data_IF_704482051234
#
_entry.id   IF_704482051234
#
_cell.length_a   1.000
_cell.length_b   1.000
_cell.length_c   1.000
_cell.angle_alpha   90.00
_cell.angle_beta   90.00
_cell.angle_gamma   90.00
#
_symmetry.space_group_name_H-M   'P 1'
#
loop_
_entity.id
_entity.type
_entity.pdbx_description
1 polymer ?
#
# COMPACT_ATOMS: atom_id res chain seq x y z
N UNK A 1 -65.26 -7.07 62.62
CA UNK A 1 -65.59 -6.22 63.32
C UNK A 1 -63.68 -5.61 64.12
N UNK A 2 -64.42 -3.76 63.45
CA UNK A 2 -63.27 -2.69 63.71
C UNK A 2 -61.90 -3.42 63.20
N UNK A 3 -60.74 -1.99 62.66
CA UNK A 3 -61.44 -0.82 61.81
C UNK A 3 -60.10 -0.50 61.53
N UNK A 4 -60.44 0.54 60.35
CA UNK A 4 -59.19 1.13 59.50
C UNK A 4 -58.85 2.31 60.38
N UNK A 5 -57.36 2.33 59.59
CA UNK A 5 -56.55 3.71 60.72
C UNK A 5 -55.83 3.83 59.08
N UNK A 6 -56.67 4.56 57.97
CA UNK A 6 -55.75 5.08 56.80
C UNK A 6 -54.70 6.51 57.59
N UNK A 7 -53.68 6.83 56.97
CA UNK A 7 -53.76 7.91 56.88
C UNK A 7 -51.77 7.82 56.44
N UNK A 8 -51.28 8.38 55.17
CA UNK A 8 -49.93 9.37 54.79
C UNK A 8 -48.92 8.18 54.54
N UNK A 9 -49.39 7.79 53.04
CA UNK A 9 -48.41 7.75 52.16
C UNK A 9 -48.32 8.76 50.77
N UNK A 10 -47.92 9.93 51.14
CA UNK A 10 -48.22 11.08 49.95
C UNK A 10 -46.96 12.17 50.44
N UNK A 11 -46.08 11.99 49.37
CA UNK A 11 -44.76 13.16 49.40
C UNK A 11 -43.60 12.70 50.01
N UNK A 12 -43.07 12.00 49.44
CA UNK A 12 -41.57 11.92 48.97
C UNK A 12 -41.43 11.75 47.04
N UNK A 13 -41.43 12.89 46.63
CA UNK A 13 -40.77 13.42 45.67
C UNK A 13 -39.91 12.77 44.85
N UNK A 14 -40.68 12.65 43.69
CA UNK A 14 -39.98 13.44 42.74
C UNK A 14 -38.70 14.45 43.20
N UNK A 15 -37.64 13.86 42.81
CA UNK A 15 -36.66 14.37 42.50
C UNK A 15 -35.27 13.15 42.79
N UNK A 16 -35.54 13.15 41.86
CA UNK A 16 -33.82 12.44 40.93
C UNK A 16 -33.86 11.21 39.80
N UNK A 17 -34.51 12.00 38.67
CA UNK A 17 -34.16 11.78 37.28
C UNK A 17 -33.44 12.98 36.62
N UNK A 18 -32.32 12.62 37.22
CA UNK A 18 -31.16 13.02 36.77
C UNK A 18 -29.62 12.59 37.45
N UNK A 19 -29.22 11.25 37.08
CA UNK A 19 -28.26 11.05 37.44
C UNK A 19 -27.83 9.50 36.71
N UNK A 20 -28.83 8.88 35.34
CA UNK A 20 -27.71 7.96 34.90
C UNK A 20 -28.08 8.11 33.37
N UNK A 21 -27.15 9.21 32.97
CA UNK A 21 -26.82 9.79 31.32
C UNK A 21 -25.66 10.49 31.87
N UNK A 22 -25.04 10.00 32.19
CA UNK A 22 -23.22 10.66 32.51
C UNK A 22 -22.15 9.71 32.46
N UNK A 23 -21.79 8.31 31.61
CA UNK A 23 -21.47 8.08 32.05
C UNK A 23 -20.91 6.70 30.56
N UNK A 24 -21.22 7.25 29.36
CA UNK A 24 -21.06 6.84 28.09
C UNK A 24 -21.09 7.30 27.04
N UNK A 25 -20.53 8.91 27.25
CA UNK A 25 -19.95 9.37 26.08
C UNK A 25 -18.85 10.26 25.79
N UNK A 26 -18.09 8.47 27.04
CA UNK A 26 -16.62 9.09 26.70
C UNK A 26 -15.87 7.63 26.25
N UNK A 27 -16.49 6.86 24.58
CA UNK A 27 -16.05 6.09 24.45
C UNK A 27 -15.65 6.78 22.85
N UNK A 28 -15.23 7.89 22.49
CA UNK A 28 -15.02 8.61 21.74
C UNK A 28 -13.70 9.82 21.49
N UNK A 29 -12.76 9.40 22.37
CA UNK A 29 -11.81 9.86 22.30
C UNK A 29 -10.29 8.57 22.81
N UNK A 30 -9.35 8.76 21.83
CA UNK A 30 -7.94 8.54 22.21
C UNK A 30 -8.10 6.91 21.11
N UNK A 31 -8.63 6.34 19.44
CA UNK A 31 -7.37 6.42 18.80
C UNK A 31 -7.31 7.18 17.86
N UNK A 32 -6.66 8.32 18.46
CA UNK A 32 -5.72 9.21 17.24
C UNK A 32 -4.50 8.17 17.60
N UNK A 33 -4.09 7.19 16.48
CA UNK A 33 -3.13 6.77 16.44
C UNK A 33 -2.77 7.83 15.61
N UNK A 34 -1.85 9.13 16.23
CA UNK A 34 -1.02 10.12 15.53
C UNK A 34 0.09 8.78 14.74
N UNK A 35 -0.01 8.89 13.29
CA UNK A 35 1.23 8.06 13.38
C UNK A 35 2.29 9.00 12.96
N UNK A 36 3.16 8.67 13.88
CA UNK A 36 4.25 9.25 13.80
C UNK A 36 4.61 9.46 12.75
N UNK A 37 4.97 10.24 11.99
CA UNK A 37 5.66 10.50 10.53
C UNK A 37 7.39 10.32 11.39
N UNK A 38 7.59 8.51 11.56
CA UNK A 38 9.44 8.52 11.54
C UNK A 38 9.58 9.25 10.69
N UNK A 39 10.71 10.47 10.89
CA UNK A 39 11.28 11.04 9.81
C UNK A 39 12.49 9.64 9.72
N UNK A 40 11.97 9.09 8.67
CA UNK A 40 13.23 7.40 8.53
C UNK A 40 14.02 7.94 7.51
N UNK A 41 15.06 8.24 8.48
CA UNK A 41 16.19 9.02 7.80
C UNK A 41 17.22 7.28 6.96
N UNK A 42 16.32 7.03 6.31
CA UNK A 42 17.25 5.38 5.79
C UNK A 42 15.95 4.15 5.31
N UNK A 43 16.96 3.09 4.85
CA UNK A 43 16.06 2.17 5.09
C UNK A 43 15.15 1.50 6.12
N UNK A 44 13.94 1.15 5.95
CA UNK A 44 13.12 0.33 7.62
C UNK A 44 14.09 -0.97 6.98
N UNK A 45 13.51 -1.75 8.35
CA UNK A 45 13.58 -3.27 8.36
C UNK A 45 13.63 -4.61 7.34
N UNK A 46 12.36 -3.87 6.00
CA UNK A 46 12.46 -4.27 4.99
C UNK A 46 12.72 -3.84 4.21
N UNK A 47 13.33 -2.59 3.93
CA UNK A 47 14.13 -2.61 2.91
C UNK A 47 14.13 -1.70 1.67
N UNK A 48 12.84 -0.48 2.49
CA UNK A 48 12.01 0.35 2.21
C UNK A 48 12.77 1.74 2.55
N UNK A 49 13.27 2.93 1.42
CA UNK A 49 13.48 4.04 2.06
C UNK A 49 12.39 5.15 1.41
N UNK A 50 11.25 5.39 1.89
CA UNK A 50 10.14 6.41 1.64
C UNK A 50 10.88 7.61 1.36
N UNK A 51 12.02 8.10 2.06
CA UNK A 51 12.18 9.75 1.67
C UNK A 51 12.91 9.54 0.84
N UNK A 52 13.94 8.92 -0.11
CA UNK A 52 14.40 8.27 -0.79
C UNK A 52 13.59 7.70 -2.37
N UNK A 53 12.34 6.87 -2.12
CA UNK A 53 11.30 6.87 -3.30
C UNK A 53 12.06 5.26 -3.61
N UNK A 54 12.67 4.47 -3.04
CA UNK A 54 13.62 3.27 -3.04
C UNK A 54 13.63 2.16 -2.11
N UNK A 55 13.55 1.08 -2.84
CA UNK A 55 13.99 -0.38 -2.02
C UNK A 55 14.86 -0.82 -2.41
N UNK A 56 15.56 -1.37 -1.51
CA UNK A 56 16.36 -2.43 -1.96
C UNK A 56 16.91 -3.39 -0.91
N UNK A 57 15.97 -4.77 -1.13
CA UNK A 57 16.31 -5.59 -0.40
C UNK A 57 15.82 -6.97 -0.96
N UNK A 58 15.59 -8.17 -0.21
CA UNK A 58 14.98 -9.41 -0.70
C UNK A 58 13.68 -9.15 -1.33
N UNK A 59 13.31 -9.99 -2.36
CA UNK A 59 11.68 -9.74 -1.79
C UNK A 59 10.77 -9.98 -1.20
N UNK A 60 11.04 -11.04 -0.42
CA UNK A 60 10.59 -10.89 1.13
C UNK A 60 10.16 -9.64 1.70
N UNK A 61 10.87 -9.12 1.73
CA UNK A 61 10.70 -7.12 2.26
C UNK A 61 9.46 -6.90 1.45
N UNK A 62 9.14 -7.44 0.41
CA UNK A 62 8.25 -6.31 -0.53
C UNK A 62 6.59 -6.10 0.61
N UNK A 63 6.22 -7.18 1.00
CA UNK A 63 5.09 -7.06 1.27
C UNK A 63 4.78 -7.02 3.19
N UNK A 64 6.26 -6.69 3.71
CA UNK A 64 6.03 -6.49 5.03
C UNK A 64 6.51 -7.17 5.80
N UNK A 65 6.34 -8.18 5.21
CA UNK A 65 6.12 -9.69 5.92
C UNK A 65 7.56 -10.12 5.72
N UNK A 66 8.47 -10.21 6.99
CA UNK A 66 9.67 -11.05 6.77
C UNK A 66 9.55 -12.89 6.94
N UNK A 67 8.87 -13.64 6.50
CA UNK A 67 8.86 -14.90 6.43
C UNK A 67 9.29 -16.02 5.54
N UNK A 68 9.97 -15.50 4.49
CA UNK A 68 10.90 -16.12 3.50
C UNK A 68 9.67 -16.66 2.33
N UNK A 69 8.82 -15.33 1.84
CA UNK A 69 7.59 -15.41 1.32
C UNK A 69 7.63 -14.07 0.79
N UNK A 70 7.20 -14.22 -0.53
CA UNK A 70 6.36 -13.02 -1.00
C UNK A 70 4.81 -12.74 -1.34
N UNK A 71 3.91 -12.52 -0.81
CA UNK A 71 2.47 -12.89 -0.90
C UNK A 71 2.18 -14.32 -0.48
N UNK A 72 2.69 -15.01 0.37
CA UNK A 72 2.43 -16.13 0.42
C UNK A 72 3.57 -17.36 -0.59
N UNK A 73 3.97 -17.06 -1.55
CA UNK A 73 4.48 -17.48 -2.49
C UNK A 73 6.19 -17.48 -2.15
N UNK A 74 7.04 -18.56 -2.31
CA UNK A 74 8.33 -18.79 -1.67
C UNK A 74 9.61 -18.52 -2.88
N UNK A 75 8.71 -18.95 -4.07
CA UNK A 75 9.25 -18.46 -5.77
C UNK A 75 10.55 -17.56 -5.60
N UNK A 76 10.22 -16.22 -4.76
CA UNK A 76 11.13 -14.96 -5.56
C UNK A 76 11.31 -14.68 -4.73
N UNK A 77 10.92 -14.97 -3.49
CA UNK A 77 11.45 -14.47 -1.85
C UNK A 77 12.43 -14.12 -1.65
N UNK A 78 13.59 -14.45 -2.03
CA UNK A 78 15.52 -15.29 -2.33
C UNK A 78 15.53 -14.20 -3.17
N UNK A 79 14.98 -13.57 -4.14
CA UNK A 79 15.33 -12.41 -5.45
C UNK A 79 15.75 -11.22 -4.44
N UNK A 80 17.52 -10.82 -4.71
CA UNK A 80 17.53 -9.41 -4.64
C UNK A 80 16.46 -8.66 -5.60
N UNK A 81 15.62 -7.46 -5.18
CA UNK A 81 15.00 -6.43 -5.98
C UNK A 81 15.38 -5.13 -5.53
N UNK A 82 15.74 -4.23 -5.89
CA UNK A 82 15.72 -2.88 -6.81
C UNK A 82 14.15 -2.11 -7.02
N UNK A 83 13.82 -1.53 -6.95
CA UNK A 83 12.37 -0.67 -6.59
C UNK A 83 13.01 0.60 -6.86
N UNK A 84 12.26 1.70 -7.86
CA UNK A 84 12.63 2.95 -7.41
C UNK A 84 11.29 3.25 -7.85
N UNK A 85 10.73 4.32 -7.16
CA UNK A 85 9.59 5.12 -7.70
C UNK A 85 9.10 6.37 -7.57
N UNK A 86 8.40 7.37 -8.74
CA UNK A 86 8.51 8.43 -8.65
C UNK A 86 7.66 9.23 -7.42
N UNK A 87 7.87 10.48 -7.72
CA UNK A 87 7.17 10.69 -6.27
C UNK A 87 5.59 11.33 -6.76
N UNK A 88 4.76 11.32 -7.67
CA UNK A 88 3.55 10.88 -7.99
C UNK A 88 2.92 9.76 -7.69
N UNK A 89 3.66 8.48 -7.87
CA UNK A 89 3.94 7.47 -7.36
C UNK A 89 3.55 7.22 -5.55
N UNK A 90 4.79 7.78 -5.05
CA UNK A 90 4.57 7.88 -3.44
C UNK A 90 3.69 8.75 -2.93
N UNK A 91 3.08 10.17 -3.61
CA UNK A 91 1.87 10.47 -2.95
C UNK A 91 0.88 9.96 -3.19
N UNK A 92 0.45 9.08 -4.19
CA UNK A 92 -0.95 8.54 -4.72
C UNK A 92 -0.89 7.24 -4.11
N UNK A 93 0.35 6.49 -3.65
CA UNK A 93 0.44 5.39 -2.94
C UNK A 93 0.30 5.37 -1.37
N UNK A 94 1.10 6.12 -0.62
CA UNK A 94 0.90 6.04 0.46
C UNK A 94 1.14 7.69 0.65
N UNK A 95 0.63 8.25 0.30
CA UNK A 95 0.19 10.13 0.64
C UNK A 95 -1.39 10.10 0.36
N UNK A 96 -2.06 11.21 -0.12
CA UNK A 96 -3.00 11.94 0.22
C UNK A 96 -3.24 12.36 -1.54
N UNK A 97 -2.40 11.93 -3.21
CA UNK A 97 -2.53 12.60 -3.58
C UNK A 97 -3.34 11.63 -4.85
N UNK A 98 -3.88 11.96 -6.10
CA UNK A 98 -4.42 11.05 -6.31
C UNK A 98 -3.63 10.47 -7.63
N UNK A 99 -3.67 9.35 -8.32
CA UNK A 99 -2.68 9.05 -9.27
C UNK A 99 -3.13 10.17 -10.79
N UNK A 100 -1.84 9.56 -11.37
CA UNK A 100 -1.68 10.57 -12.33
C UNK A 100 -1.15 10.44 -13.51
N UNK A 101 0.00 10.77 -14.49
CA UNK A 101 0.55 10.09 -15.40
C UNK A 101 1.76 10.53 -15.11
N UNK A 102 2.39 11.40 -13.93
CA UNK A 102 3.84 11.30 -13.55
C UNK A 102 3.97 10.17 -12.84
N UNK A 103 3.38 8.92 -12.58
CA UNK A 103 3.19 8.40 -11.65
C UNK A 103 3.89 6.82 -12.03
N UNK A 104 4.96 6.21 -11.92
CA UNK A 104 5.81 5.37 -12.27
C UNK A 104 6.55 4.15 -11.24
N UNK A 105 6.79 3.40 -11.31
CA UNK A 105 7.94 2.43 -10.65
C UNK A 105 9.31 2.22 -11.57
N UNK A 106 9.99 1.51 -11.46
CA UNK A 106 10.98 0.51 -12.10
C UNK A 106 11.12 -0.04 -11.14
N UNK A 107 11.40 -1.92 -11.56
CA UNK A 107 11.66 -2.38 -10.72
C UNK A 107 12.78 -3.44 -11.66
N UNK A 108 13.81 -3.61 -10.72
CA UNK A 108 15.02 -4.41 -10.96
C UNK A 108 15.27 -6.17 -10.31
N UNK A 109 14.93 -7.41 -10.84
CA UNK A 109 15.04 -8.43 -10.04
C UNK A 109 15.81 -9.13 -10.48
N UNK A 110 16.81 -9.37 -9.12
CA UNK A 110 17.78 -10.29 -9.42
C UNK A 110 17.68 -12.06 -8.62
N UNK A 111 17.34 -13.36 -9.01
CA UNK A 111 17.07 -14.30 -8.38
C UNK A 111 18.40 -14.85 -8.45
N UNK A 112 19.32 -14.40 -9.89
CA UNK A 112 21.25 -15.18 -9.65
C UNK A 112 21.75 -14.73 -8.32
N UNK A 113 21.16 -15.06 -7.37
CA UNK A 113 21.92 -15.07 -5.87
C UNK A 113 22.04 -16.28 -5.20
N UNK A 114 22.60 -16.93 -4.13
CA UNK A 114 22.69 -17.77 -3.66
C UNK A 114 21.00 -18.03 -2.99
N UNK A 115 20.30 -19.03 -3.29
CA UNK A 115 18.79 -19.76 -3.02
C UNK A 115 17.80 -18.85 -3.88
N UNK A 116 18.18 -17.92 -4.78
CA UNK A 116 17.45 -16.94 -5.66
C UNK A 116 16.35 -17.93 -6.84
N UNK A 117 15.31 -17.42 -7.10
CA UNK A 117 14.61 -18.44 -8.35
C UNK A 117 15.73 -18.34 -9.68
N UNK A 118 16.82 -17.78 -9.99
CA UNK A 118 17.53 -18.55 -11.09
C UNK A 118 16.68 -17.42 -12.36
N UNK A 119 16.54 -16.14 -11.91
CA UNK A 119 15.64 -15.15 -13.15
C UNK A 119 16.26 -13.81 -12.79
N UNK A 120 16.12 -13.26 -14.00
CA UNK A 120 16.19 -11.39 -13.72
C UNK A 120 15.03 -11.02 -14.80
N UNK A 121 15.05 -10.27 -13.94
CA UNK A 121 14.06 -9.25 -14.73
C UNK A 121 13.71 -7.43 -14.78
N UNK A 122 13.83 -6.91 -15.33
CA UNK A 122 13.70 -5.42 -15.86
C UNK A 122 12.07 -4.83 -16.01
N UNK A 123 11.56 -4.42 -15.23
CA UNK A 123 9.86 -3.96 -15.27
C UNK A 123 10.02 -2.12 -15.59
N UNK A 124 9.25 -1.92 -16.24
CA UNK A 124 8.88 -0.73 -16.12
C UNK A 124 7.28 -0.19 -15.97
N UNK A 125 6.98 0.43 -15.03
CA UNK A 125 5.28 0.64 -14.82
C UNK A 125 4.74 1.87 -14.89
N UNK A 126 3.83 2.30 -15.40
CA UNK A 126 3.63 3.47 -15.20
C UNK A 126 1.63 3.66 -15.16
N UNK A 127 1.24 4.43 -14.28
CA UNK A 127 -0.17 4.90 -14.03
C UNK A 127 -0.52 5.11 -15.46
N UNK A 128 -1.62 4.89 -16.07
CA UNK A 128 -2.34 5.09 -17.06
C UNK A 128 -3.63 5.69 -16.94
N UNK A 129 -4.95 5.23 -15.71
CA UNK A 129 -5.48 5.23 -15.56
C UNK A 129 -7.08 4.55 -15.73
N UNK A 130 -8.12 4.20 -15.27
CA UNK A 130 -8.73 3.57 -15.43
C UNK A 130 -9.49 3.34 -17.13
N UNK A 131 -8.97 4.12 -17.96
CA UNK A 131 -8.96 3.67 -19.52
C UNK A 131 -8.12 3.04 -19.99
N UNK A 132 -6.68 2.57 -19.32
CA UNK A 132 -5.99 2.07 -20.42
C UNK A 132 -5.79 2.32 -21.34
N UNK A 133 -6.08 1.43 -22.42
CA UNK A 133 -5.30 1.64 -24.06
C UNK A 133 -6.19 3.12 -24.80
N UNK A 134 -7.16 3.87 -23.75
CA UNK A 134 -7.89 5.00 -24.19
C UNK A 134 -7.58 5.89 -23.57
N UNK A 135 -6.70 5.69 -22.60
CA UNK A 135 -6.14 6.95 -21.64
C UNK A 135 -4.86 7.79 -22.69
N UNK A 136 -4.90 9.09 -22.41
CA UNK A 136 -4.06 10.18 -22.86
C UNK A 136 -2.75 9.72 -22.44
N UNK A 137 -2.41 9.25 -21.35
CA UNK A 137 -1.41 8.63 -20.74
C UNK A 137 -0.80 7.00 -21.00
N UNK A 138 -1.42 7.02 -22.00
CA UNK A 138 -1.17 4.97 -22.26
C UNK A 138 -0.12 5.26 -23.74
N UNK A 139 0.95 4.26 -23.71
CA UNK A 139 2.14 4.31 -25.20
C UNK A 139 1.74 3.49 -25.35
N UNK A 140 2.26 3.10 -27.10
CA UNK A 140 1.59 2.12 -27.98
C UNK A 140 3.16 1.35 -27.79
N UNK A 141 2.77 0.00 -27.34
CA UNK A 141 3.81 -1.50 -27.28
C UNK A 141 3.53 -1.83 -25.82
N UNK A 142 2.83 -1.03 -25.05
CA UNK A 142 2.81 -1.26 -23.76
C UNK A 142 1.26 -2.58 -23.47
N UNK A 143 1.27 -3.27 -22.45
CA UNK A 143 0.18 -3.77 -21.57
C UNK A 143 -0.21 -3.54 -20.36
N UNK A 144 -1.36 -3.82 -20.27
CA UNK A 144 -2.40 -3.03 -19.13
C UNK A 144 -2.06 -4.32 -18.20
N UNK A 145 -1.86 -3.73 -16.76
CA UNK A 145 -1.97 -4.93 -15.65
C UNK A 145 -2.87 -3.55 -14.62
N UNK A 146 -3.16 -4.74 -13.57
CA UNK A 146 -3.31 -4.32 -12.22
C UNK A 146 -4.62 -2.80 -12.36
N UNK A 147 -5.68 -3.03 -13.64
CA UNK A 147 -6.81 -2.37 -13.84
C UNK A 147 -7.03 -0.64 -14.32
N UNK A 148 -5.53 -0.58 -13.99
CA UNK A 148 -5.03 1.18 -14.57
C UNK A 148 -3.66 1.47 -14.46
N UNK A 149 -3.12 0.54 -15.08
CA UNK A 149 -1.52 0.45 -14.88
C UNK A 149 -1.27 -0.01 -16.17
N UNK A 150 0.28 0.27 -16.79
CA UNK A 150 1.08 -0.18 -17.93
C UNK A 150 2.55 -0.54 -18.09
N UNK A 151 2.33 -2.06 -18.32
CA UNK A 151 3.89 -2.47 -18.31
C UNK A 151 4.30 -1.93 -19.91
N UNK A 152 5.24 -1.01 -19.46
CA UNK A 152 6.05 -0.08 -20.94
C UNK A 152 7.31 -0.61 -21.19
N UNK A 153 8.01 -1.44 -20.25
CA UNK A 153 9.21 -2.11 -20.64
C UNK A 153 9.24 -3.45 -19.76
N UNK A 154 9.44 -4.56 -20.28
CA UNK A 154 9.51 -5.98 -20.07
C UNK A 154 10.79 -6.75 -20.76
N UNK A 155 11.82 -7.26 -20.02
CA UNK A 155 12.92 -8.25 -20.57
C UNK A 155 13.63 -8.74 -18.94
N UNK A 156 14.07 -9.99 -19.33
CA UNK A 156 14.38 -10.48 -18.40
C UNK A 156 15.42 -11.63 -18.78
N UNK A 157 15.90 -12.53 -18.22
CA UNK A 157 16.64 -13.99 -18.43
C UNK A 157 15.76 -14.98 -17.45
N UNK A 158 15.28 -15.95 -18.36
CA UNK A 158 14.57 -17.02 -17.50
C UNK A 158 15.84 -18.71 -18.03
N UNK A 159 15.79 -19.38 -17.40
CA UNK A 159 16.32 -20.81 -18.08
C UNK A 159 18.01 -20.77 -18.80
N UNK A 160 18.37 -19.22 -18.32
CA UNK A 160 19.83 -18.70 -19.65
C UNK A 160 19.27 -18.20 -20.60
N UNK A 161 18.10 -17.94 -20.71
CA UNK A 161 17.21 -17.27 -22.08
C UNK A 161 17.12 -15.72 -21.95
N UNK A 162 17.38 -14.71 -22.46
CA UNK A 162 16.57 -13.69 -22.41
C UNK A 162 15.37 -13.37 -23.59
N UNK A 163 14.48 -12.60 -22.74
CA UNK A 163 13.38 -12.23 -23.52
C UNK A 163 13.16 -11.14 -22.63
N UNK A 164 12.14 -10.55 -24.16
CA UNK A 164 11.36 -9.18 -24.13
C UNK A 164 9.92 -9.69 -24.51
N UNK A 165 9.16 -9.14 -23.17
CA UNK A 165 8.04 -9.06 -23.82
C UNK A 165 6.92 -8.07 -24.22
N UNK A 166 7.84 -6.61 -23.69
CA UNK A 166 7.59 -5.45 -24.41
C UNK A 166 8.28 -4.09 -24.33
N UNK A 167 8.47 -3.24 -24.88
CA UNK A 167 8.77 -2.12 -25.52
C UNK A 167 8.21 -0.96 -26.26
N UNK A 168 7.41 -0.22 -25.07
CA UNK A 168 7.12 0.60 -25.40
C UNK A 168 7.47 1.86 -26.52
N UNK A 169 6.96 2.61 -27.44
CA UNK A 169 7.64 3.89 -27.65
C UNK A 169 6.42 5.12 -27.41
N UNK A 170 7.30 5.67 -26.13
CA UNK A 170 9.21 5.78 -25.23
C UNK A 170 8.62 5.03 -24.14
N UNK A 171 9.47 3.96 -23.83
CA UNK A 171 9.46 3.50 -22.27
C UNK A 171 10.72 4.14 -21.76
N UNK A 172 10.26 5.62 -21.73
CA UNK A 172 10.88 6.48 -20.68
C UNK A 172 10.00 6.95 -19.81
N UNK A 173 10.19 7.52 -18.83
CA UNK A 173 9.49 7.98 -17.69
C UNK A 173 8.90 9.44 -18.12
N UNK A 174 9.28 10.12 -18.95
CA UNK A 174 8.65 11.21 -19.01
C UNK A 174 8.17 11.27 -20.67
N UNK A 175 7.57 12.33 -20.80
CA UNK A 175 6.69 13.08 -22.69
C UNK A 175 5.38 11.88 -22.28
N UNK A 176 4.18 12.79 -22.29
CA UNK A 176 3.18 12.86 -21.90
C UNK A 176 2.65 14.09 -22.46
#
# INVERSE_FOLDING_TARGET
MAKQKELNHFHVGFLAVASIFLSVVFFAQTLNLSYSKNEDKGFDQYGYNYNARLFNGLADGVDRVADDKLWGDTTYAKDKLVMKWSDAWHQARFGTLSWNCEAWTDNEWNGKVPEGSGETWHYKIVWVGPQLEDSSCWREGGYPIWGQFEVIFSQGTVANQHFWDTHAYPAGYGGF
#
